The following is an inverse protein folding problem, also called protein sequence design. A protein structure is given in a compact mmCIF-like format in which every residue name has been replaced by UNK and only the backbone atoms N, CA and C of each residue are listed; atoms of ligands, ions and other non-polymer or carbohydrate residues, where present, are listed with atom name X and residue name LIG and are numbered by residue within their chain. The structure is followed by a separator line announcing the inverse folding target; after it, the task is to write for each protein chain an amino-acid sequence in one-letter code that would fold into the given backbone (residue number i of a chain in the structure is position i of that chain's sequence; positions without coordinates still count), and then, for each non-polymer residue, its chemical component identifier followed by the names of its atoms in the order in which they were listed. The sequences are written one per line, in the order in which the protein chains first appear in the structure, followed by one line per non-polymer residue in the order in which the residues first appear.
data_IF_770873863746
#
_entry.id   IF_770873863746
#
_cell.length_a   1.000
_cell.length_b   1.000
_cell.length_c   1.000
_cell.angle_alpha   90.00
_cell.angle_beta   90.00
_cell.angle_gamma   90.00
#
_symmetry.space_group_name_H-M   'P 1'
#
loop_
_entity.id
_entity.type
_entity.pdbx_description
1 polymer ?
#
# COMPACT_ATOMS: atom_id res chain seq x y z
N UNK A 1 24.38 4.98 1.55
CA UNK A 1 23.39 4.51 0.18
C UNK A 1 22.38 4.83 0.99
N UNK A 2 21.64 5.88 0.85
CA UNK A 2 19.80 6.16 1.20
C UNK A 2 19.05 4.62 0.92
N UNK A 3 18.69 4.24 1.57
CA UNK A 3 17.50 3.05 1.04
C UNK A 3 16.67 3.83 -0.10
N UNK A 4 16.46 2.74 -1.27
CA UNK A 4 15.43 3.10 -1.92
C UNK A 4 13.81 3.15 -0.92
N UNK A 5 12.97 3.59 -1.86
CA UNK A 5 11.49 3.79 -1.77
C UNK A 5 11.41 2.00 -1.59
N UNK A 6 9.95 2.16 -0.61
CA UNK A 6 9.93 0.34 -0.39
C UNK A 6 8.49 0.44 -1.56
N UNK A 7 8.34 -1.10 -2.15
CA UNK A 7 7.55 -0.91 -2.80
C UNK A 7 6.84 -2.51 -2.57
N UNK A 8 5.60 -2.16 -2.20
CA UNK A 8 4.07 -2.90 -1.97
C UNK A 8 3.41 -3.10 -3.43
N UNK A 9 2.95 -4.60 -3.57
CA UNK A 9 2.70 -5.15 -4.37
C UNK A 9 1.47 -6.11 -3.72
N UNK A 10 0.32 -5.60 -4.61
CA UNK A 10 -1.11 -6.21 -4.32
C UNK A 10 -1.40 -7.56 -5.29
N UNK A 11 -1.61 -8.45 -4.82
CA UNK A 11 -2.38 -9.88 -5.19
C UNK A 11 -3.44 -10.77 -4.68
N UNK A 12 -3.53 -11.70 -5.80
CA UNK A 12 -4.68 -12.33 -4.93
C UNK A 12 -4.73 -13.70 -5.01
N UNK A 13 -3.69 -14.33 -5.52
CA UNK A 13 -2.78 -15.82 -5.44
C UNK A 13 -1.58 -15.77 -5.42
N UNK A 14 -1.50 -17.24 -4.60
CA UNK A 14 0.11 -17.80 -4.20
C UNK A 14 0.85 -17.60 -4.77
N UNK A 15 0.69 -17.93 -6.19
CA UNK A 15 1.72 -18.01 -6.96
C UNK A 15 2.19 -16.32 -8.03
N UNK A 16 1.18 -15.57 -8.13
CA UNK A 16 1.07 -14.23 -7.84
C UNK A 16 2.33 -13.28 -6.67
N UNK A 17 2.03 -13.78 -5.71
CA UNK A 17 2.66 -13.65 -4.47
C UNK A 17 4.01 -14.05 -4.74
N UNK A 18 4.17 -14.88 -4.71
CA UNK A 18 5.74 -15.86 -5.31
C UNK A 18 6.24 -14.65 -6.22
N UNK A 19 5.54 -14.72 -7.63
CA UNK A 19 6.20 -14.28 -8.60
C UNK A 19 6.64 -12.41 -7.97
N UNK A 20 5.76 -11.71 -7.27
CA UNK A 20 6.23 -10.65 -6.82
C UNK A 20 7.49 -10.40 -5.86
N UNK A 21 7.32 -11.94 -5.11
CA UNK A 21 8.69 -11.36 -4.38
C UNK A 21 9.98 -11.72 -5.08
N UNK A 22 9.74 -12.72 -6.02
CA UNK A 22 10.86 -12.96 -7.16
C UNK A 22 11.10 -11.57 -7.90
N UNK A 23 10.17 -10.47 -8.32
CA UNK A 23 10.45 -9.37 -8.89
C UNK A 23 11.25 -8.21 -7.86
N UNK A 24 11.39 -8.39 -6.39
CA UNK A 24 11.51 -8.05 -5.36
C UNK A 24 10.78 -7.55 -5.04
N UNK A 25 9.39 -7.39 -4.96
CA UNK A 25 8.29 -6.40 -3.88
C UNK A 25 9.43 -6.76 -2.22
N UNK A 26 9.16 -5.47 -1.87
CA UNK A 26 9.43 -5.56 -0.57
C UNK A 26 8.52 -5.86 0.70
N UNK A 27 6.97 -5.39 0.48
CA UNK A 27 6.21 -5.63 0.93
C UNK A 27 4.98 -6.48 -0.25
N UNK A 28 3.96 -7.64 0.27
CA UNK A 28 2.78 -7.93 -0.40
C UNK A 28 0.99 -7.82 0.30
N UNK A 29 0.41 -7.10 -0.21
CA UNK A 29 -0.67 -7.10 -0.06
C UNK A 29 -1.47 -7.66 -0.18
N UNK A 30 -1.88 -8.99 0.55
CA UNK A 30 -2.53 -10.27 0.33
C UNK A 30 -4.50 -9.77 0.18
N UNK A 31 -5.06 -10.10 -0.73
CA UNK A 31 -6.65 -10.18 -1.13
C UNK A 31 -6.56 -11.15 -1.59
N UNK A 32 -8.17 -11.45 -1.53
CA UNK A 32 -9.31 -11.80 -2.91
C UNK A 32 -10.04 -11.06 -3.80
N UNK A 33 -10.00 -11.38 -5.07
CA UNK A 33 -11.39 -10.83 -5.67
C UNK A 33 -10.99 -9.22 -5.92
N UNK A 34 -9.74 -9.02 -6.89
CA UNK A 34 -9.13 -7.66 -7.16
C UNK A 34 -9.98 -6.95 -8.12
N UNK A 35 -10.93 -7.84 -8.43
CA UNK A 35 -11.82 -6.64 -9.67
C UNK A 35 -12.86 -6.07 -8.63
N UNK A 36 -12.86 -6.65 -7.44
CA UNK A 36 -13.97 -5.79 -6.96
C UNK A 36 -13.29 -4.38 -5.65
N UNK A 37 -11.90 -4.22 -6.27
CA UNK A 37 -10.89 -3.65 -5.22
C UNK A 37 -10.30 -4.38 -4.01
N UNK A 38 -10.52 -5.99 -4.03
CA UNK A 38 -9.72 -6.71 -2.99
C UNK A 38 -10.73 -6.61 -1.92
N UNK A 39 -10.74 -8.33 -1.25
CA UNK A 39 -11.38 -8.73 -0.24
C UNK A 39 -10.73 -9.27 0.80
N UNK A 40 -11.13 -9.59 2.17
CA UNK A 40 -10.28 -10.56 2.61
C UNK A 40 -10.02 -11.84 2.82
N UNK A 41 -8.28 -12.21 2.22
CA UNK A 41 -7.78 -13.33 1.84
C UNK A 41 -8.47 -14.81 2.63
N UNK A 42 -9.62 -15.91 1.78
CA UNK A 42 -9.00 -17.28 2.90
C UNK A 42 -7.66 -16.96 3.64
N UNK A 43 -8.21 -17.95 5.12
CA UNK A 43 -7.43 -18.72 5.82
C UNK A 43 -6.33 -19.29 5.44
N UNK A 44 -6.56 -20.58 4.04
CA UNK A 44 -5.67 -21.38 3.66
C UNK A 44 -4.51 -20.36 2.37
N UNK A 45 -5.01 -19.45 1.99
CA UNK A 45 -4.13 -18.55 1.31
C UNK A 45 -3.32 -17.99 2.07
N UNK A 46 -3.77 -17.01 3.23
CA UNK A 46 -2.72 -16.80 4.10
C UNK A 46 -1.79 -17.47 4.85
N UNK A 47 -2.35 -18.79 4.99
CA UNK A 47 -1.22 -19.88 5.41
C UNK A 47 -0.27 -20.00 4.55
N UNK A 48 -0.69 -20.35 3.42
CA UNK A 48 0.20 -20.90 2.02
C UNK A 48 1.34 -20.05 1.76
N UNK A 49 0.83 -18.40 1.87
CA UNK A 49 1.88 -17.17 1.56
C UNK A 49 2.50 -17.08 2.76
N UNK A 50 2.49 -17.17 4.17
CA UNK A 50 3.31 -17.12 5.07
C UNK A 50 3.97 -18.03 4.79
N UNK A 51 3.90 -19.53 4.88
CA UNK A 51 5.02 -20.52 4.70
C UNK A 51 5.97 -20.44 3.62
N UNK A 52 5.51 -19.66 2.48
CA UNK A 52 6.62 -19.30 1.05
C UNK A 52 7.25 -18.14 0.98
N UNK A 53 6.44 -17.17 1.56
CA UNK A 53 7.08 -15.69 1.79
C UNK A 53 7.63 -15.50 2.94
N UNK A 54 9.12 -14.87 3.16
CA UNK A 54 9.50 -14.31 4.34
C UNK A 54 9.26 -12.43 4.13
N UNK A 55 9.14 -11.79 3.23
CA UNK A 55 8.72 -10.71 3.19
C UNK A 55 7.86 -10.11 3.79
N UNK A 56 7.34 -8.88 4.28
CA UNK A 56 5.65 -8.56 4.97
C UNK A 56 4.43 -8.81 4.25
N UNK A 57 4.03 -9.67 5.06
CA UNK A 57 2.36 -9.65 4.03
C UNK A 57 1.42 -8.75 4.88
N UNK A 58 0.77 -8.09 4.20
CA UNK A 58 -0.24 -7.11 4.84
C UNK A 58 -1.44 -8.12 4.45
N UNK A 59 -2.62 -8.43 5.22
CA UNK A 59 -4.05 -9.13 4.77
C UNK A 59 -5.26 -8.03 4.74
N UNK A 60 -5.89 -8.42 3.32
CA UNK A 60 -7.12 -7.13 3.42
C UNK A 60 -7.77 -7.68 4.60
N UNK A 61 -8.53 -6.72 5.65
CA UNK A 61 -9.74 -6.58 5.64
C UNK A 61 -10.87 -6.09 5.48
N UNK A 62 -11.74 -6.71 4.10
CA UNK A 62 -12.73 -6.08 3.88
C UNK A 62 -13.51 -7.33 3.29
N UNK A 63 -14.93 -7.32 4.14
CA UNK A 63 -15.84 -8.58 4.21
C UNK A 63 -16.70 -8.60 2.74
N UNK A 64 -16.61 -7.82 1.63
CA UNK A 64 -17.32 -7.42 0.43
C UNK A 64 -16.47 -6.16 -0.34
N UNK A 65 -16.65 -6.03 -1.08
CA UNK A 65 -16.81 -4.93 -2.34
C UNK A 65 -17.72 -3.92 -1.99
N UNK A 66 -17.70 -2.86 -3.00
CA UNK A 66 -18.47 -1.76 -3.09
C UNK A 66 -18.10 -1.09 -1.51
N UNK A 67 -19.43 -0.23 -1.16
CA UNK A 67 -19.28 1.09 -0.13
C UNK A 67 -18.45 0.67 1.18
N UNK A 68 -17.46 1.55 1.55
CA UNK A 68 -16.68 1.43 2.74
C UNK A 68 -17.83 1.84 4.03
N UNK A 69 -19.10 1.62 4.47
CA UNK A 69 -20.11 1.51 5.29
C UNK A 69 -20.29 -0.18 5.73
N UNK A 70 -20.44 -0.47 6.66
CA UNK A 70 -20.46 -1.77 7.16
C UNK A 70 -21.73 -1.40 8.23
N UNK A 71 -22.44 -2.57 7.89
CA UNK A 71 -23.39 -3.13 8.93
C UNK A 71 -22.69 -3.75 10.60
N UNK A 72 -23.14 -3.53 11.87
CA UNK A 72 -22.68 -4.51 12.62
C UNK A 72 -22.51 -6.01 12.87
N UNK A 73 -23.31 -6.57 11.75
CA UNK A 73 -22.37 -8.31 11.69
C UNK A 73 -20.89 -8.01 10.60
N UNK A 74 -20.98 -7.29 9.70
CA UNK A 74 -20.24 -7.02 8.83
C UNK A 74 -18.79 -6.64 9.80
N UNK A 75 -19.12 -5.56 11.18
CA UNK A 75 -18.16 -5.03 11.51
C UNK A 75 -17.57 -6.44 12.52
N UNK A 76 -18.26 -6.98 12.98
CA UNK A 76 -17.86 -8.61 13.76
C UNK A 76 -17.30 -9.15 12.48
N UNK A 77 -17.69 -9.40 11.60
CA UNK A 77 -16.44 -10.48 10.41
C UNK A 77 -15.21 -9.91 10.23
N UNK A 78 -14.86 -7.99 10.72
CA UNK A 78 -13.68 -7.23 10.17
C UNK A 78 -13.06 -7.60 11.47
N UNK A 79 -13.40 -8.27 13.06
CA UNK A 79 -12.65 -8.22 13.73
C UNK A 79 -12.30 -9.76 14.01
N UNK A 80 -13.38 -10.69 13.56
CA UNK A 80 -12.98 -12.22 13.62
C UNK A 80 -11.53 -12.24 12.26
N UNK A 81 -11.77 -11.78 11.36
CA UNK A 81 -10.94 -11.97 9.89
C UNK A 81 -9.66 -10.95 10.70
N UNK A 82 -8.93 -9.86 11.73
CA UNK A 82 -8.17 -9.77 11.74
C UNK A 82 -7.61 -10.63 12.86
N UNK A 83 -8.43 -11.02 13.86
CA UNK A 83 -7.71 -12.45 14.88
C UNK A 83 -7.45 -13.31 13.71
N UNK A 84 -8.14 -13.81 12.56
CA UNK A 84 -7.33 -14.97 11.92
C UNK A 84 -5.90 -14.42 11.27
N UNK A 85 -5.87 -12.96 10.63
CA UNK A 85 -4.64 -12.84 10.02
C UNK A 85 -3.78 -12.56 11.38
N UNK A 86 -3.63 -12.15 12.49
CA UNK A 86 -2.51 -12.50 13.68
C UNK A 86 -2.49 -14.00 14.07
N UNK A 87 -3.58 -14.88 13.86
CA UNK A 87 -2.87 -16.31 13.94
C UNK A 87 -2.15 -16.99 12.75
N UNK A 88 -2.62 -16.28 11.49
CA UNK A 88 -1.79 -16.76 10.62
C UNK A 88 -0.45 -16.39 10.57
N UNK A 89 0.42 -15.54 11.27
CA UNK A 89 1.60 -14.48 11.55
C UNK A 89 1.69 -13.69 10.00
N UNK A 90 0.09 -12.51 10.17
CA UNK A 90 0.35 -11.78 8.99
C UNK A 90 1.72 -10.38 9.89
N UNK A 91 1.80 -9.82 8.73
CA UNK A 91 3.07 -8.77 9.84
C UNK A 91 1.71 -7.30 9.82
N UNK A 92 0.93 -6.72 8.64
CA UNK A 92 0.17 -5.88 8.93
C UNK A 92 -1.81 -6.33 8.52
N UNK A 93 -2.50 -5.22 8.97
CA UNK A 93 -3.94 -5.57 8.05
C UNK A 93 -4.14 -4.35 7.39
N UNK A 94 -5.21 -4.32 6.48
CA UNK A 94 -5.43 -3.67 5.34
C UNK A 94 -6.30 -2.83 5.41
N UNK A 95 -7.35 -2.07 6.06
CA UNK A 95 -8.79 -1.19 5.82
C UNK A 95 -9.28 0.21 6.27
N UNK A 96 -10.32 0.08 6.11
CA UNK A 96 -10.65 1.28 6.46
C UNK A 96 -12.51 1.53 5.71
N UNK A 97 -12.74 2.31 7.29
CA UNK A 97 -14.48 2.41 7.79
C UNK A 97 -14.84 3.55 7.23
N UNK A 98 -15.80 3.90 6.47
CA UNK A 98 -16.49 5.61 6.16
C UNK A 98 -18.06 5.84 7.24
N UNK A 99 -18.45 6.49 7.60
CA UNK A 99 -19.80 6.47 8.05
C UNK A 99 -20.55 6.80 6.63
N UNK A 100 -22.05 6.73 6.57
CA UNK A 100 -22.78 6.75 5.96
C UNK A 100 -22.76 8.43 5.31
N UNK A 101 -22.24 9.61 5.95
CA UNK A 101 -21.53 11.39 5.46
C UNK A 101 -20.97 10.52 4.36
N UNK A 102 -20.05 9.90 4.51
CA UNK A 102 -18.77 9.85 3.43
C UNK A 102 -17.37 10.47 4.45
N UNK A 103 -17.21 10.61 6.14
CA UNK A 103 -16.42 10.79 6.65
C UNK A 103 -15.40 9.63 7.31
N UNK A 104 -14.29 9.91 7.28
CA UNK A 104 -13.64 8.24 8.28
C UNK A 104 -14.44 8.33 9.72
N UNK A 105 -14.76 7.06 10.00
CA UNK A 105 -15.32 6.37 11.16
C UNK A 105 -14.29 5.96 11.80
N UNK A 106 -13.78 6.97 13.17
CA UNK A 106 -12.91 7.14 13.91
C UNK A 106 -13.02 6.18 15.31
N UNK A 107 -14.31 5.63 15.58
CA UNK A 107 -14.24 5.20 16.51
C UNK A 107 -13.75 3.70 15.94
N UNK A 108 -15.04 3.06 14.75
CA UNK A 108 -14.74 2.05 14.37
C UNK A 108 -13.29 1.50 13.98
N UNK A 109 -12.75 2.31 13.17
CA UNK A 109 -11.41 2.49 12.73
C UNK A 109 -10.88 2.20 13.99
N UNK A 110 -10.56 3.03 15.47
CA UNK A 110 -9.67 2.98 16.38
C UNK A 110 -9.76 1.66 17.07
N UNK A 111 -11.31 1.00 17.18
CA UNK A 111 -11.28 -0.12 17.63
C UNK A 111 -10.51 -1.59 16.84
N UNK A 112 -10.98 -1.38 15.76
CA UNK A 112 -10.12 -2.53 14.39
C UNK A 112 -8.79 -2.33 14.59
N UNK A 113 -8.09 -1.05 15.20
CA UNK A 113 -6.51 -0.73 15.03
C UNK A 113 -6.33 -1.46 16.16
N UNK A 114 -6.75 -0.84 17.69
CA UNK A 114 -6.72 -1.28 18.67
C UNK A 114 -6.45 -3.41 18.90
N UNK A 115 -7.56 -3.53 17.95
CA UNK A 115 -7.18 -4.93 18.05
C UNK A 115 -6.73 -5.98 17.22
N UNK A 116 -5.67 -5.00 16.40
CA UNK A 116 -5.08 -5.20 15.15
C UNK A 116 -3.40 -5.70 15.92
N UNK A 117 -3.21 -4.82 17.36
CA UNK A 117 -1.91 -4.62 17.52
C UNK A 117 -1.09 -6.03 17.55
N UNK A 118 0.01 -6.67 17.53
CA UNK A 118 0.44 -5.58 17.24
C UNK A 118 0.77 -4.92 15.59
N UNK A 119 -0.05 -5.76 14.88
CA UNK A 119 0.01 -5.32 13.61
C UNK A 119 0.48 -3.88 13.23
N UNK A 120 1.03 -3.58 12.30
CA UNK A 120 1.00 -2.87 11.53
C UNK A 120 -0.34 -2.80 10.62
N UNK A 121 -1.16 -1.12 10.77
CA UNK A 121 -2.51 -1.33 9.61
C UNK A 121 -2.11 0.24 8.83
N UNK A 122 -2.75 -0.34 7.70
CA UNK A 122 -2.85 0.45 6.04
C UNK A 122 -4.36 0.94 6.32
N UNK A 123 -4.81 2.29 6.54
CA UNK A 123 -6.02 2.68 5.83
C UNK A 123 -6.10 2.45 4.39
N UNK A 124 -6.58 1.96 3.51
CA UNK A 124 -6.79 1.52 2.48
C UNK A 124 -7.64 2.68 1.51
N UNK A 125 -7.86 2.49 0.08
CA UNK A 125 -8.29 3.43 -1.02
C UNK A 125 -10.23 4.19 -0.45
N UNK A 126 -10.34 3.75 0.82
CA UNK A 126 -11.76 4.54 1.02
C UNK A 126 -11.46 5.69 1.72
N UNK A 127 -10.05 6.25 1.36
CA UNK A 127 -9.70 7.67 1.91
C UNK A 127 -10.17 8.17 0.84
N UNK A 128 -9.38 7.95 -0.32
CA UNK A 128 -10.06 8.36 -1.77
C UNK A 128 -11.77 9.07 -1.79
N UNK A 129 -12.56 8.72 -1.50
CA UNK A 129 -13.79 8.96 -1.47
C UNK A 129 -14.26 9.79 -0.51
N UNK A 130 -13.32 10.54 0.44
CA UNK A 130 -13.69 11.37 1.21
C UNK A 130 -13.49 12.81 0.32
N UNK A 131 -14.21 13.44 0.91
CA UNK A 131 -14.46 15.22 0.54
C UNK A 131 -13.34 16.11 0.59
N UNK A 132 -13.18 16.13 1.67
CA UNK A 132 -11.75 16.98 2.33
C UNK A 132 -10.88 15.62 2.85
N UNK A 133 -9.47 15.53 2.08
CA UNK A 133 -8.32 14.86 2.27
C UNK A 133 -7.76 14.97 3.62
N UNK A 134 -7.29 16.47 3.45
CA UNK A 134 -6.62 17.04 4.74
C UNK A 134 -7.21 16.90 5.94
N UNK A 135 -8.15 16.75 6.22
CA UNK A 135 -9.17 16.51 7.62
C UNK A 135 -9.04 14.92 7.69
N UNK A 136 -9.25 14.62 6.38
CA UNK A 136 -9.35 12.75 6.51
C UNK A 136 -8.04 12.34 6.91
N UNK A 137 -6.97 12.85 6.32
CA UNK A 137 -5.39 12.50 7.34
C UNK A 137 -5.77 12.87 8.69
N UNK A 138 -5.94 13.91 9.27
CA UNK A 138 -6.20 13.87 10.82
C UNK A 138 -6.90 13.17 11.68
N UNK A 139 -8.38 12.60 10.84
CA UNK A 139 -9.00 11.58 11.30
C UNK A 139 -8.30 10.16 11.45
N UNK A 140 -7.63 10.10 10.07
CA UNK A 140 -6.98 8.72 10.20
C UNK A 140 -5.98 8.25 11.28
N UNK A 141 -5.30 9.70 11.37
CA UNK A 141 -3.70 9.53 12.22
C UNK A 141 -4.85 9.41 13.55
N UNK A 142 -5.68 10.09 14.37
CA UNK A 142 -6.50 9.75 15.65
C UNK A 142 -6.54 8.20 15.60
N UNK A 143 -6.97 7.60 14.37
CA UNK A 143 -7.20 6.37 14.93
C UNK A 143 -6.22 5.11 15.54
N UNK A 144 -4.87 6.05 15.34
CA UNK A 144 -3.60 5.05 15.28
C UNK A 144 -3.24 4.08 14.09
N UNK A 145 -3.80 4.17 13.06
CA UNK A 145 -3.69 3.65 11.85
C UNK A 145 -1.98 3.95 11.18
N UNK A 146 -0.95 3.23 11.00
CA UNK A 146 0.29 3.80 10.58
C UNK A 146 0.67 4.26 9.03
N UNK A 147 -0.15 4.42 8.48
CA UNK A 147 0.07 4.12 6.64
C UNK A 147 -1.26 4.86 6.07
N UNK A 148 -1.69 5.05 5.31
CA UNK A 148 -2.82 5.86 4.19
C UNK A 148 -2.48 5.33 2.86
N UNK A 149 -3.15 4.54 2.07
CA UNK A 149 -2.86 4.12 0.74
C UNK A 149 -3.57 5.04 0.04
N UNK A 150 -2.98 6.14 -1.02
CA UNK A 150 -4.03 7.04 -1.49
C UNK A 150 -3.38 7.16 -2.89
N UNK A 151 -4.82 7.54 -4.11
CA UNK A 151 -4.18 8.38 -5.14
C UNK A 151 -4.28 9.90 -5.93
N UNK A 152 -4.46 10.25 -4.32
CA UNK A 152 -5.23 11.67 -3.83
C UNK A 152 -6.37 11.74 -4.03
N UNK A 153 -7.38 11.13 -4.31
CA UNK A 153 -8.58 11.42 -4.31
C UNK A 153 -9.12 11.41 -5.91
N UNK A 154 -8.54 10.68 -6.32
CA UNK A 154 -8.27 10.86 -8.45
C UNK A 154 -8.75 9.56 -8.46
N UNK A 155 -9.15 9.32 -9.81
CA UNK A 155 -9.20 7.53 -10.34
C UNK A 155 -8.06 7.15 -10.77
N UNK A 156 -7.03 7.78 -11.09
CA UNK A 156 -5.45 7.43 -10.70
C UNK A 156 -4.51 8.24 -10.09
N UNK A 157 -3.80 7.52 -9.65
CA UNK A 157 -2.12 8.43 -9.12
C UNK A 157 -1.65 9.84 -9.71
N UNK A 158 -1.92 9.79 -10.98
CA UNK A 158 -0.77 10.58 -11.67
C UNK A 158 -1.49 11.47 -11.60
N UNK A 159 -2.66 11.72 -11.72
CA UNK A 159 -3.77 13.06 -11.56
C UNK A 159 -3.67 13.22 -10.02
N UNK A 160 -3.60 12.67 -8.89
CA UNK A 160 -3.29 13.22 -7.89
C UNK A 160 -2.49 13.71 -6.56
N UNK A 161 -1.27 13.65 -7.66
CA UNK A 161 0.51 13.72 -7.45
C UNK A 161 0.33 15.51 -6.51
N UNK A 162 -0.40 16.58 -6.60
CA UNK A 162 -0.60 17.71 -6.06
C UNK A 162 -0.97 17.35 -5.08
N UNK A 163 -2.00 17.01 -4.40
CA UNK A 163 -2.48 16.60 -3.42
C UNK A 163 -1.74 15.72 -2.40
N UNK A 164 -1.47 14.60 -2.94
CA UNK A 164 -0.64 13.12 -2.48
C UNK A 164 0.34 13.95 -1.91
N UNK A 165 1.50 15.13 -2.49
CA UNK A 165 2.29 15.83 -2.30
C UNK A 165 2.04 16.81 -0.62
N UNK A 166 0.89 17.55 -1.11
CA UNK A 166 0.36 17.96 0.05
C UNK A 166 -0.28 17.51 1.64
N UNK A 167 -0.88 16.23 1.14
CA UNK A 167 -0.81 15.23 2.42
C UNK A 167 0.09 14.69 2.87
N UNK A 168 1.64 14.76 2.14
CA UNK A 168 3.33 14.04 2.85
C UNK A 168 3.22 15.30 3.80
N UNK A 169 3.01 16.29 2.97
CA UNK A 169 3.74 17.97 4.06
C UNK A 169 2.89 17.78 5.36
N UNK A 170 1.91 17.76 5.16
CA UNK A 170 0.85 18.11 6.16
C UNK A 170 0.92 17.00 7.33
N UNK A 171 1.36 15.31 6.92
CA UNK A 171 1.40 14.39 7.66
C UNK A 171 2.97 14.48 8.70
N UNK A 172 4.16 14.95 8.09
CA UNK A 172 5.22 15.01 8.66
C UNK A 172 5.56 14.59 9.20
N UNK A 173 5.83 13.75 8.67
CA UNK A 173 6.60 12.02 9.87
C UNK A 173 5.48 11.30 10.20
N UNK A 174 4.13 11.56 10.47
CA UNK A 174 3.26 11.36 11.62
C UNK A 174 2.51 10.08 10.83
N UNK A 175 2.07 9.79 9.91
CA UNK A 175 1.55 9.07 8.65
C UNK A 175 2.71 8.72 7.48
N UNK A 176 2.50 7.64 7.52
CA UNK A 176 3.23 7.30 6.08
C UNK A 176 2.20 7.28 5.20
N UNK A 177 2.34 8.35 3.90
CA UNK A 177 1.45 8.07 3.02
C UNK A 177 1.97 7.50 1.74
N UNK A 178 1.22 6.31 0.97
CA UNK A 178 1.21 5.18 0.49
C UNK A 178 0.69 5.92 -1.40
N UNK A 179 1.14 6.81 -1.80
CA UNK A 179 1.21 6.51 -2.94
C UNK A 179 0.60 4.98 -3.51
N UNK A 180 -0.98 5.19 -3.99
CA UNK A 180 -1.04 4.26 -5.37
C UNK A 180 -2.54 4.21 -6.07
N UNK A 181 -2.94 3.57 -6.98
CA UNK A 181 -4.03 3.62 -7.94
C UNK A 181 -3.99 3.67 -9.27
N UNK A 182 -2.98 2.57 -10.07
CA UNK A 182 -2.39 2.82 -11.14
C UNK A 182 -1.17 3.16 -11.57
N UNK A 183 -0.39 2.77 -10.60
CA UNK A 183 1.26 2.75 -10.10
C UNK A 183 1.54 1.72 -11.83
N UNK A 184 2.25 2.03 -12.47
CA UNK A 184 3.06 0.98 -13.20
C UNK A 184 4.69 1.55 -13.82
N UNK A 185 5.99 1.05 -14.59
CA UNK A 185 6.79 1.18 -15.12
C UNK A 185 6.82 2.54 -15.84
N UNK A 186 5.79 3.47 -16.92
CA UNK A 186 5.44 4.30 -16.91
C UNK A 186 4.86 5.66 -16.55
N UNK A 187 5.26 5.16 -15.39
CA UNK A 187 4.34 6.72 -14.32
C UNK A 187 5.31 6.68 -12.77
N UNK A 188 5.87 5.80 -13.00
CA UNK A 188 5.99 5.49 -11.06
C UNK A 188 7.63 7.00 -11.58
N UNK A 189 8.52 7.01 -12.06
CA UNK A 189 9.45 8.01 -12.04
C UNK A 189 8.81 9.37 -11.82
N UNK A 190 7.89 9.73 -12.41
CA UNK A 190 6.98 11.06 -12.15
C UNK A 190 6.62 10.95 -11.07
N UNK A 191 5.85 9.89 -10.62
CA UNK A 191 5.17 9.62 -9.31
C UNK A 191 6.15 9.88 -8.25
N UNK A 192 7.51 9.42 -8.03
CA UNK A 192 8.52 9.81 -6.89
C UNK A 192 8.97 11.03 -7.44
N UNK A 193 9.14 11.28 -8.29
CA UNK A 193 10.05 13.04 -8.65
C UNK A 193 8.69 13.77 -7.78
N UNK A 194 7.81 13.98 -8.06
CA UNK A 194 6.64 14.53 -7.79
C UNK A 194 6.44 14.39 -6.31
N UNK A 195 6.51 13.22 -5.78
CA UNK A 195 5.73 12.81 -4.56
C UNK A 195 6.72 13.14 -2.86
N UNK A 196 7.50 12.48 -3.60
CA UNK A 196 9.02 12.14 -2.80
C UNK A 196 8.50 11.07 -1.56
N UNK A 197 7.54 10.27 -1.90
CA UNK A 197 6.81 9.16 -0.60
C UNK A 197 8.43 8.26 -0.92
N UNK A 198 8.03 7.33 0.65
CA UNK A 198 9.19 6.38 0.92
C UNK A 198 8.64 5.24 0.69
N UNK A 199 7.34 5.35 0.39
CA UNK A 199 6.66 3.05 0.03
C UNK A 199 5.61 3.91 -1.39
N UNK A 200 5.50 2.82 -2.08
CA UNK A 200 4.56 2.96 -3.54
C UNK A 200 3.71 1.69 -3.46
N UNK A 201 2.54 1.89 -3.53
CA UNK A 201 1.67 0.41 -3.71
C UNK A 201 1.38 0.41 -5.80
N UNK A 202 1.60 -0.91 -6.27
CA UNK A 202 1.02 -1.67 -7.31
C UNK A 202 0.32 -2.25 -7.28
N UNK A 203 -0.68 -3.10 -7.86
CA UNK A 203 -1.20 -4.12 -8.84
C UNK A 203 -0.84 -4.64 -10.06
N UNK A 204 -0.19 -3.90 -10.99
CA UNK A 204 0.67 -3.68 -12.05
C UNK A 204 -1.02 -4.23 -12.85
N UNK A 205 -2.31 -3.83 -12.63
CA UNK A 205 -3.36 -4.40 -13.77
C UNK A 205 -3.81 -5.15 -13.19
N UNK A 206 -3.77 -6.30 -12.33
CA UNK A 206 -4.04 -7.55 -12.51
C UNK A 206 -3.27 -8.24 -13.73
N UNK A 207 -2.30 -7.98 -14.02
CA UNK A 207 -1.53 -9.05 -14.95
C UNK A 207 -1.86 -10.41 -14.98
N UNK A 208 -2.57 -11.04 -16.17
CA UNK A 208 -3.12 -12.10 -16.03
C UNK A 208 -1.89 -13.63 -15.95
N UNK A 209 -2.22 -14.40 -15.79
CA UNK A 209 -1.10 -15.53 -15.80
C UNK A 209 -0.97 -15.84 -17.70
N UNK A 210 -0.11 -15.60 -18.03
CA UNK A 210 0.09 -15.97 -19.73
C UNK A 210 -0.40 -17.43 -20.29
N UNK A 211 -0.60 -17.53 -21.47
CA UNK A 211 -0.41 -18.52 -22.31
C UNK A 211 -0.06 -19.71 -21.36
N UNK A 212 0.82 -19.80 -20.95
CA UNK A 212 1.24 -21.46 -20.20
C UNK A 212 1.06 -21.41 -18.44
N UNK A 213 -0.10 -20.37 -18.22
CA UNK A 213 -0.41 -20.08 -16.50
C UNK A 213 0.80 -19.80 -15.51
N UNK A 214 2.00 -18.87 -16.50
CA UNK A 214 3.15 -18.59 -15.98
C UNK A 214 2.67 -17.05 -15.35
N UNK A 215 3.30 -16.64 -14.33
CA UNK A 215 3.24 -15.02 -14.34
C UNK A 215 4.51 -14.17 -14.01
N UNK A 216 5.09 -14.73 -15.40
CA UNK A 216 6.68 -13.91 -15.64
C UNK A 216 6.52 -12.28 -15.81
N UNK A 217 5.48 -12.60 -16.94
CA UNK A 217 5.33 -10.50 -17.32
C UNK A 217 5.05 -10.22 -16.50
N UNK A 218 4.31 -10.48 -15.39
CA UNK A 218 3.92 -9.83 -13.79
C UNK A 218 5.36 -9.73 -12.81
N UNK A 219 5.75 -11.05 -12.66
CA UNK A 219 7.58 -10.49 -12.01
C UNK A 219 8.34 -9.56 -12.87
N UNK A 220 8.23 -9.91 -14.54
CA UNK A 220 8.89 -8.54 -14.82
C UNK A 220 8.46 -7.45 -14.97
N UNK A 221 7.68 -6.98 -14.49
CA UNK A 221 7.18 -5.87 -14.18
C UNK A 221 7.13 -5.30 -12.78
N UNK A 222 7.44 -6.02 -11.56
CA UNK A 222 7.71 -5.73 -10.49
C UNK A 222 8.89 -5.51 -10.46
N UNK A 223 10.24 -6.32 -10.86
CA UNK A 223 11.28 -5.95 -11.27
C UNK A 223 11.92 -4.33 -12.47
N UNK A 224 10.58 -4.29 -13.06
CA UNK A 224 11.19 -3.10 -13.63
C UNK A 224 10.79 -1.60 -12.58
N UNK A 225 9.32 -2.05 -11.71
CA UNK A 225 9.19 -1.07 -10.79
C UNK A 225 10.56 -0.79 -9.65
N UNK A 226 11.02 -1.99 -9.24
CA UNK A 226 12.02 -2.13 -8.10
C UNK A 226 13.57 -1.20 -9.19
N UNK A 227 13.92 -1.61 -10.06
CA UNK A 227 14.87 -1.16 -10.74
C UNK A 227 14.80 0.50 -10.89
N UNK A 228 13.67 0.80 -11.55
CA UNK A 228 13.29 2.33 -11.52
C UNK A 228 13.42 3.02 -10.08
N UNK A 229 12.78 2.32 -8.84
CA UNK A 229 12.79 3.16 -7.51
C UNK A 229 14.48 3.27 -7.67
N UNK A 230 15.41 2.42 -7.76
CA UNK A 230 16.77 2.33 -7.74
C UNK A 230 17.40 3.31 -8.07
N UNK A 231 17.07 3.34 -9.67
CA UNK A 231 17.53 4.88 -10.25
C UNK A 231 17.28 6.09 -9.81
N UNK A 232 15.92 6.20 -9.24
CA UNK A 232 15.28 7.35 -8.92
C UNK A 232 16.22 7.73 -7.45
N UNK A 233 16.53 6.79 -6.70
CA UNK A 233 16.71 6.69 -5.37
C UNK A 233 18.28 7.35 -5.46
N UNK A 234 18.84 6.92 -6.27
CA UNK A 234 20.55 7.47 -7.32
C UNK A 234 20.53 8.61 -7.46
N UNK A 235 19.63 9.25 -8.53
CA UNK A 235 19.26 10.55 -9.01
C UNK A 235 18.86 11.73 -7.49
N UNK A 236 18.30 11.28 -6.70
CA UNK A 236 18.17 12.18 -5.47
C UNK A 236 19.39 12.09 -4.67
N UNK A 237 20.23 11.49 -5.05
CA UNK A 237 21.41 11.74 -3.91
C UNK A 237 22.03 13.41 -4.98
N UNK A 238 22.37 14.49 -4.04
CA UNK A 238 22.98 15.66 -4.18
C UNK A 238 24.23 15.15 -4.57
N UNK A 239 25.03 15.83 -5.63
CA UNK A 239 26.23 15.31 -6.49
C UNK A 239 27.00 16.19 -5.32
N UNK A 240 27.59 15.28 -4.02
CA UNK A 240 28.44 15.80 -3.60
C UNK A 240 29.51 15.75 -4.05
N UNK A 241 30.18 17.11 -4.03
CA UNK A 241 31.33 17.78 -4.09
C UNK A 241 32.30 16.96 -4.76
N UNK A 242 32.67 16.94 -6.04
CA UNK A 242 34.18 17.26 -6.64
C UNK A 242 34.46 18.52 -6.57
N UNK A 243 35.66 18.75 -6.17
CA UNK A 243 36.59 19.77 -6.30
C UNK A 243 36.70 20.48 -5.24
N UNK A 244 36.93 20.42 -3.87
CA UNK A 244 37.96 21.29 -3.22
C UNK A 244 39.42 20.43 -3.28
N UNK A 245 40.25 20.45 -4.19
CA UNK A 245 41.49 20.19 -4.30
C UNK A 245 42.52 21.35 -5.18
N UNK A 246 43.18 22.05 -4.41
CA UNK A 246 44.13 22.96 -5.04
C UNK A 246 43.66 24.03 -5.38
N UNK A 247 44.34 25.32 -3.99
CA UNK A 247 45.13 26.23 -4.69
C UNK A 247 45.47 26.68 -2.94
N UNK A 248 46.94 26.20 -2.87
CA UNK A 248 47.72 26.71 -2.47
C UNK A 248 48.83 27.52 -2.79
N UNK A 249 48.56 29.20 -2.95
CA UNK A 249 49.88 29.93 -2.70
C UNK A 249 50.71 30.99 -1.96
#
# INVERSE_FOLDING_TARGET
MKKRALLEISVETLAAALAAVRGGADRIELCENLSVGGVTPSIELMRQARARIKAPIFAMIRPRGGKFCYSPAEFQQMKQEIAMAKSNYMDGVVFGILTHQGLVDIHANAELVSLAKPLAVTFHRAFDELRDLEQGLEQVIATGATRILTSGGQPRVQDGLAQISRLLHRANGRMVILPGGGIRPGNLARVVRETQASEFHSGLGNLLPDEHGTHRGFEEGVRALVQLLEAESQNMEPATSANRTGQTI
#
